data_IF_866354148358
#
_entry.id   IF_866354148358
#
_cell.length_a   1.000
_cell.length_b   1.000
_cell.length_c   1.000
_cell.angle_alpha   90.00
_cell.angle_beta   90.00
_cell.angle_gamma   90.00
#
_symmetry.space_group_name_H-M   'P 1'
#
loop_
_entity.id
_entity.type
_entity.pdbx_description
1 polymer ?
#
# COMPACT_ATOMS: atom_id res chain seq x y z
N UNK A 1 -9.18 -24.29 2.44
CA UNK A 1 -7.57 -23.75 2.09
C UNK A 1 -6.30 -24.61 1.82
N UNK A 2 -5.72 -23.81 0.46
CA UNK A 2 -4.69 -24.60 -0.52
C UNK A 2 -3.66 -24.22 0.69
N UNK A 3 -2.94 -25.65 1.35
CA UNK A 3 -1.77 -25.41 2.19
C UNK A 3 -0.46 -25.54 1.27
N UNK A 4 0.29 -24.47 1.54
CA UNK A 4 1.40 -23.96 0.97
C UNK A 4 3.01 -24.35 1.47
N UNK A 5 3.33 -25.47 1.43
CA UNK A 5 4.79 -26.36 2.69
C UNK A 5 5.83 -25.22 2.87
N UNK A 6 5.85 -25.05 1.22
CA UNK A 6 6.99 -23.48 0.91
C UNK A 6 6.46 -21.90 1.48
N UNK A 7 4.74 -21.80 1.74
CA UNK A 7 4.61 -20.71 1.73
C UNK A 7 3.46 -20.43 0.35
N UNK A 8 3.13 -19.13 0.73
CA UNK A 8 1.97 -18.65 -0.21
C UNK A 8 2.67 -18.54 -1.72
N UNK A 9 2.56 -19.14 -2.84
CA UNK A 9 3.53 -18.37 -3.92
C UNK A 9 3.63 -16.72 -3.89
N UNK A 10 4.15 -15.85 -5.07
CA UNK A 10 4.38 -14.68 -4.83
C UNK A 10 3.13 -14.56 -5.90
N UNK A 11 2.53 -13.49 -6.29
CA UNK A 11 1.72 -13.25 -7.59
C UNK A 11 2.25 -13.20 -8.95
N UNK A 12 1.71 -13.88 -9.71
CA UNK A 12 2.32 -14.35 -11.11
C UNK A 12 2.87 -15.54 -10.82
N UNK A 13 3.61 -16.32 -9.92
CA UNK A 13 4.22 -17.63 -9.34
C UNK A 13 5.32 -17.10 -9.24
N UNK A 14 6.19 -15.77 -9.27
CA UNK A 14 7.82 -15.42 -9.10
C UNK A 14 7.79 -14.18 -8.78
N UNK A 15 9.01 -14.04 -7.64
CA UNK A 15 9.13 -13.09 -6.84
C UNK A 15 9.97 -12.59 -7.88
N UNK A 16 9.70 -11.34 -8.39
CA UNK A 16 9.93 -9.93 -9.48
C UNK A 16 11.59 -9.50 -8.43
N UNK A 17 13.18 -9.32 -9.07
CA UNK A 17 14.04 -8.70 -8.42
C UNK A 17 14.40 -7.98 -10.14
N UNK A 18 14.04 -6.71 -9.65
CA UNK A 18 14.75 -5.44 -10.81
C UNK A 18 15.93 -4.77 -9.79
N UNK A 19 16.54 -4.94 -9.09
CA UNK A 19 17.52 -4.29 -8.78
C UNK A 19 18.96 -4.70 -9.17
N UNK A 20 19.37 -3.44 -9.67
CA UNK A 20 20.57 -4.06 -10.16
C UNK A 20 21.67 -5.11 -9.99
N UNK A 21 21.93 -6.01 -10.54
CA UNK A 21 23.60 -6.92 -10.16
C UNK A 21 24.39 -5.38 -9.65
N UNK A 22 25.74 -5.85 -9.38
CA UNK A 22 26.80 -5.25 -9.28
C UNK A 22 27.66 -4.87 -11.14
N UNK A 23 27.57 -5.86 -11.88
CA UNK A 23 27.77 -5.31 -12.95
C UNK A 23 26.73 -4.85 -14.08
N UNK A 24 25.38 -5.02 -14.01
CA UNK A 24 24.59 -3.91 -14.68
C UNK A 24 24.94 -2.43 -13.73
N UNK A 25 25.03 -2.59 -12.58
CA UNK A 25 25.12 -1.68 -12.20
C UNK A 25 26.41 -0.22 -12.69
N UNK A 26 27.64 -1.38 -12.77
CA UNK A 26 28.81 -0.35 -13.15
C UNK A 26 28.30 -0.41 -14.93
N UNK A 27 27.69 -1.27 -16.02
CA UNK A 27 27.42 -0.77 -16.94
C UNK A 27 26.37 0.33 -17.14
N UNK A 28 25.42 -0.11 -16.31
CA UNK A 28 24.41 1.39 -16.38
C UNK A 28 25.35 3.08 -15.78
N UNK A 29 25.90 2.93 -15.01
CA UNK A 29 26.62 3.93 -14.76
C UNK A 29 27.50 4.69 -15.82
N UNK A 30 28.27 3.47 -16.40
CA UNK A 30 29.08 4.08 -17.60
C UNK A 30 28.39 4.91 -18.76
N UNK A 31 27.01 4.43 -18.74
CA UNK A 31 26.30 4.99 -19.69
C UNK A 31 25.73 6.28 -19.27
N UNK A 32 26.06 6.59 -17.98
CA UNK A 32 24.83 7.72 -17.56
C UNK A 32 25.17 9.06 -17.79
N UNK A 33 25.96 9.21 -18.55
CA UNK A 33 26.12 10.66 -18.88
C UNK A 33 25.66 11.07 -20.40
N UNK A 34 25.81 9.87 -21.04
CA UNK A 34 24.70 10.15 -22.46
C UNK A 34 23.72 9.43 -22.50
N UNK A 35 22.92 8.92 -21.61
CA UNK A 35 21.53 8.26 -21.69
C UNK A 35 20.71 9.75 -21.74
N UNK A 36 19.54 9.50 -22.08
CA UNK A 36 18.56 10.10 -21.70
C UNK A 36 17.68 10.08 -20.95
N UNK A 37 17.48 11.49 -20.14
CA UNK A 37 17.04 11.78 -18.78
C UNK A 37 15.70 11.79 -18.66
N UNK A 38 14.90 11.31 -17.01
CA UNK A 38 13.58 11.51 -16.97
C UNK A 38 13.33 11.93 -15.34
N UNK A 39 13.24 12.86 -15.55
CA UNK A 39 12.41 12.97 -13.82
C UNK A 39 11.58 12.28 -12.93
N UNK A 40 11.77 11.93 -11.97
CA UNK A 40 10.86 10.92 -11.86
C UNK A 40 10.03 11.81 -10.55
N UNK A 41 8.72 12.05 -10.51
CA UNK A 41 7.92 12.13 -8.93
C UNK A 41 8.07 11.26 -8.10
N UNK A 42 7.80 11.21 -7.06
CA UNK A 42 7.86 10.70 -5.34
C UNK A 42 7.07 9.59 -5.44
N UNK A 43 5.55 9.24 -6.36
CA UNK A 43 4.84 8.39 -6.95
C UNK A 43 5.89 7.56 -7.69
N UNK A 44 6.01 8.03 -8.49
CA UNK A 44 7.34 6.86 -9.81
C UNK A 44 8.03 6.45 -8.96
N UNK A 45 8.55 7.16 -8.16
CA UNK A 45 10.45 6.76 -7.19
C UNK A 45 9.37 5.28 -6.46
N UNK A 46 8.11 5.30 -5.65
CA UNK A 46 7.63 4.70 -5.40
C UNK A 46 7.52 3.33 -5.83
N UNK A 47 6.97 3.64 -6.97
CA UNK A 47 6.34 2.32 -7.79
C UNK A 47 7.87 2.00 -8.47
N UNK A 48 8.67 2.46 -9.10
CA UNK A 48 10.07 1.58 -9.25
C UNK A 48 10.73 1.01 -8.34
N UNK A 49 10.34 1.53 -7.29
CA UNK A 49 11.06 0.83 -5.73
C UNK A 49 10.31 -0.73 -5.92
N UNK A 50 9.11 -0.19 -5.61
CA UNK A 50 7.88 -1.72 -5.56
C UNK A 50 8.22 -2.69 -6.66
N UNK A 51 8.52 -2.00 -7.93
CA UNK A 51 8.91 -3.17 -8.96
C UNK A 51 9.94 -3.87 -8.60
N UNK A 52 10.65 -3.25 -8.63
CA UNK A 52 12.29 -3.74 -8.49
C UNK A 52 12.33 -4.21 -6.87
N UNK A 53 12.23 -4.39 -5.86
CA UNK A 53 12.00 -5.40 -4.82
C UNK A 53 10.80 -6.87 -4.82
N UNK A 54 10.40 -6.63 -5.98
CA UNK A 54 9.33 -7.36 -6.19
C UNK A 54 7.65 -6.95 -5.38
N UNK A 55 7.55 -6.42 -4.74
CA UNK A 55 6.54 -5.75 -4.38
C UNK A 55 5.39 -5.93 -5.01
N UNK A 56 5.76 -5.73 -6.21
CA UNK A 56 4.66 -5.71 -7.68
C UNK A 56 4.89 -6.60 -8.38
N UNK A 57 5.35 -7.67 -7.97
CA UNK A 57 5.11 -9.34 -8.74
C UNK A 57 3.61 -9.27 -9.45
N UNK A 58 3.58 -9.33 -10.80
CA UNK A 58 4.66 -9.90 -11.47
C UNK A 58 5.05 -8.95 -12.26
N UNK A 59 5.19 -7.72 -11.98
CA UNK A 59 5.44 -6.62 -12.94
C UNK A 59 6.84 -6.34 -12.60
N UNK A 60 7.20 -6.64 -14.02
CA UNK A 60 8.62 -6.32 -14.10
C UNK A 60 9.55 -5.06 -14.73
N UNK A 61 8.06 -3.96 -14.83
CA UNK A 61 8.27 -2.51 -15.71
C UNK A 61 6.88 -1.14 -15.49
N UNK A 62 7.40 -0.56 -15.90
CA UNK A 62 5.92 0.44 -16.12
C UNK A 62 5.25 -0.46 -17.52
N UNK A 63 3.72 -0.46 -16.93
CA UNK A 63 2.98 -1.46 -17.68
C UNK A 63 3.09 -0.53 -19.73
N UNK A 64 3.15 -1.45 -20.37
CA UNK A 64 2.80 -1.08 -22.06
C UNK A 64 1.35 -1.12 -22.06
N UNK A 65 0.66 -0.27 -23.47
CA UNK A 65 -0.43 -0.32 -23.73
C UNK A 65 -1.27 -1.14 -23.19
N UNK A 66 -1.35 -2.64 -23.82
CA UNK A 66 -2.24 -3.58 -23.31
C UNK A 66 -2.47 -4.12 -22.06
N UNK A 67 -1.26 -3.93 -21.54
CA UNK A 67 -1.23 -4.08 -19.57
C UNK A 67 -2.39 -3.59 -19.10
N UNK A 68 -1.49 -2.23 -19.89
CA UNK A 68 -2.95 -1.14 -19.11
C UNK A 68 -4.26 -0.69 -19.30
N UNK A 69 -4.52 -1.13 -20.78
CA UNK A 69 -5.71 -0.91 -21.45
C UNK A 69 -7.05 -2.16 -20.36
N UNK A 70 -5.96 -3.47 -20.55
CA UNK A 70 -7.02 -4.36 -19.71
C UNK A 70 -7.26 -4.16 -18.20
N UNK A 71 -5.82 -3.25 -17.61
CA UNK A 71 -6.28 -3.46 -15.66
C UNK A 71 -6.87 -1.80 -15.80
N UNK A 72 -7.08 -0.81 -16.44
CA UNK A 72 -8.26 -0.18 -16.39
C UNK A 72 -9.25 -0.73 -17.06
N UNK A 73 -9.94 -1.67 -17.65
CA UNK A 73 -11.34 -2.03 -18.12
C UNK A 73 -11.31 -3.24 -16.94
N UNK A 74 -10.65 -4.52 -16.60
CA UNK A 74 -11.37 -5.66 -16.80
C UNK A 74 -10.19 -5.85 -15.35
N UNK A 75 -9.50 -5.14 -14.55
CA UNK A 75 -8.59 -5.42 -13.42
C UNK A 75 -7.61 -6.43 -13.71
N UNK A 76 -7.09 -6.80 -14.49
CA UNK A 76 -6.18 -7.93 -15.32
C UNK A 76 -4.90 -7.11 -16.08
N UNK A 77 -3.81 -7.61 -16.30
CA UNK A 77 -2.91 -8.04 -17.33
C UNK A 77 -3.38 -8.83 -18.50
N UNK A 78 -2.25 -8.16 -19.77
CA UNK A 78 -2.92 -9.10 -21.14
C UNK A 78 -2.56 -10.42 -20.66
N UNK A 79 -1.84 -10.58 -20.04
CA UNK A 79 -1.87 -12.65 -20.11
C UNK A 79 -3.11 -13.15 -19.12
N UNK A 80 -4.33 -12.30 -18.81
CA UNK A 80 -5.14 -12.60 -17.54
C UNK A 80 -4.59 -12.62 -16.08
N UNK A 81 -3.63 -12.22 -15.70
CA UNK A 81 -3.30 -12.29 -14.13
C UNK A 81 -3.88 -11.29 -13.62
N UNK A 82 -4.72 -11.30 -12.37
CA UNK A 82 -5.77 -10.27 -12.02
C UNK A 82 -4.60 -9.38 -11.46
N UNK A 83 -4.96 -7.73 -11.74
CA UNK A 83 -4.67 -6.99 -11.22
C UNK A 83 -4.77 -5.38 -11.50
N UNK A 84 -5.22 -4.46 -10.31
CA UNK A 84 -6.38 -3.70 -10.53
C UNK A 84 -6.28 -2.28 -10.43
N UNK A 85 -4.89 -2.06 -10.01
CA UNK A 85 -4.31 -0.53 -10.53
C UNK A 85 -3.25 -0.27 -11.57
N UNK A 86 -3.60 0.53 -12.25
CA UNK A 86 -2.20 0.96 -13.27
C UNK A 86 -0.85 1.29 -12.59
N UNK A 87 -0.02 0.69 -13.37
CA UNK A 87 1.71 1.09 -12.85
C UNK A 87 2.23 2.26 -14.23
N UNK A 88 2.01 2.55 -14.31
CA UNK A 88 2.63 3.80 -15.42
C UNK A 88 3.50 4.94 -15.48
N UNK A 89 4.61 5.28 -16.27
CA UNK A 89 5.35 6.58 -16.40
C UNK A 89 5.05 7.45 -16.67
N UNK A 90 4.51 8.43 -16.72
CA UNK A 90 3.72 9.56 -17.70
C UNK A 90 4.57 10.97 -17.51
N UNK A 91 4.80 11.34 -19.03
CA UNK A 91 5.46 12.36 -18.93
C UNK A 91 5.70 13.35 -20.34
N UNK A 92 5.93 14.96 -20.38
CA UNK A 92 4.88 15.10 -21.42
C UNK A 92 4.95 14.84 -22.77
N UNK A 93 4.75 15.16 -23.43
CA UNK A 93 4.72 15.18 -25.29
C UNK A 93 6.23 15.23 -25.65
N UNK A 94 7.05 16.02 -25.11
CA UNK A 94 8.35 17.09 -25.94
C UNK A 94 9.39 16.03 -24.96
N UNK A 95 8.97 15.85 -23.85
CA UNK A 95 9.90 14.40 -23.13
C UNK A 95 10.12 13.12 -23.84
N UNK A 96 8.88 12.54 -23.77
CA UNK A 96 8.27 11.55 -24.86
C UNK A 96 9.12 11.48 -26.62
N UNK A 97 8.71 12.72 -27.10
CA UNK A 97 9.29 12.71 -28.32
C UNK A 97 10.76 13.15 -28.30
N UNK A 98 11.81 13.16 -27.49
CA UNK A 98 13.22 13.09 -27.25
C UNK A 98 13.37 11.28 -26.77
N UNK A 99 12.83 10.52 -26.86
CA UNK A 99 12.97 9.33 -26.70
C UNK A 99 13.28 8.41 -27.59
N UNK A 100 13.69 7.42 -27.51
CA UNK A 100 13.71 6.48 -28.79
C UNK A 100 13.11 4.77 -28.13
N UNK A 101 12.44 4.41 -28.47
CA UNK A 101 12.13 3.03 -28.43
C UNK A 101 12.99 1.49 -28.68
N UNK A 102 13.27 1.09 -27.77
CA UNK A 102 14.52 0.12 -27.84
C UNK A 102 15.51 0.62 -27.37
N UNK A 103 15.51 1.95 -26.62
CA UNK A 103 16.65 2.62 -25.89
C UNK A 103 16.48 2.38 -24.14
N UNK A 104 17.68 2.84 -23.47
CA UNK A 104 17.70 3.00 -22.27
C UNK A 104 17.91 4.10 -21.83
N UNK A 105 17.30 4.76 -21.21
CA UNK A 105 16.64 5.79 -20.00
C UNK A 105 17.11 6.02 -18.75
N UNK A 106 17.67 7.14 -18.50
CA UNK A 106 18.22 7.33 -17.00
C UNK A 106 16.88 7.78 -15.96
N UNK A 107 17.01 7.14 -15.02
CA UNK A 107 15.73 7.86 -14.25
C UNK A 107 16.27 8.67 -13.09
N UNK A 108 16.27 9.98 -12.79
CA UNK A 108 16.62 10.49 -11.78
C UNK A 108 15.39 10.80 -10.51
N UNK A 109 15.27 10.40 -9.15
CA UNK A 109 14.78 11.05 -8.35
C UNK A 109 14.55 12.38 -8.43
N UNK A 110 13.43 12.83 -7.21
CA UNK A 110 13.28 14.67 -7.42
C UNK A 110 14.63 15.12 -6.89
N UNK A 111 15.39 14.81 -6.57
CA UNK A 111 16.67 15.06 -6.03
C UNK A 111 17.57 15.60 -7.23
N UNK A 112 17.51 14.77 -8.20
CA UNK A 112 18.46 14.93 -9.59
C UNK A 112 19.27 13.84 -9.26
N UNK A 113 19.23 12.42 -8.17
CA UNK A 113 20.24 11.77 -8.20
C UNK A 113 19.85 10.38 -9.08
N UNK A 114 20.58 9.92 -9.79
CA UNK A 114 20.78 8.83 -10.63
C UNK A 114 20.28 7.38 -9.94
N UNK A 115 19.02 6.87 -9.99
CA UNK A 115 18.32 5.85 -9.35
C UNK A 115 17.84 4.49 -9.95
N UNK A 116 17.62 4.28 -11.15
CA UNK A 116 17.41 3.40 -11.85
C UNK A 116 17.01 3.43 -13.56
N UNK A 117 16.92 2.65 -14.35
CA UNK A 117 17.11 2.50 -15.72
C UNK A 117 16.25 1.79 -15.96
N UNK A 118 15.28 2.89 -17.49
CA UNK A 118 13.99 2.36 -17.80
C UNK A 118 14.57 1.77 -19.14
N UNK A 119 14.12 0.60 -20.03
CA UNK A 119 14.59 -0.20 -21.22
C UNK A 119 13.29 0.18 -21.84
N UNK A 120 12.56 1.44 -22.91
CA UNK A 120 12.37 2.09 -22.64
C UNK A 120 11.15 0.85 -24.18
N UNK A 121 10.31 0.12 -24.64
CA UNK A 121 9.61 -1.30 -24.95
C UNK A 121 8.81 0.00 -26.20
N UNK A 122 7.93 0.72 -25.42
CA UNK A 122 6.87 1.45 -25.85
C UNK A 122 6.31 2.64 -25.28
N UNK A 123 6.36 4.14 -26.16
CA UNK A 123 5.51 5.18 -26.09
C UNK A 123 4.50 4.95 -26.49
N UNK A 124 2.96 5.55 -25.58
CA UNK A 124 1.27 5.65 -25.92
C UNK A 124 0.72 6.33 -25.02
N UNK A 125 -0.22 6.79 -25.84
CA UNK A 125 -1.34 8.01 -25.39
C UNK A 125 -1.89 7.44 -24.69
N UNK A 126 -3.18 7.96 -23.25
CA UNK A 126 -4.45 7.29 -22.94
C UNK A 126 -5.43 7.52 -23.09
N UNK A 127 -6.45 7.57 -22.37
CA UNK A 127 -7.54 8.30 -21.66
C UNK A 127 -7.88 8.44 -20.21
N UNK A 128 -7.24 9.68 -19.89
CA UNK A 128 -7.32 10.23 -18.86
C UNK A 128 -8.87 9.92 -17.91
N UNK A 129 -9.63 10.19 -18.83
CA UNK A 129 -11.13 10.24 -18.06
C UNK A 129 -11.42 9.49 -18.02
N UNK A 130 -10.76 7.95 -19.22
CA UNK A 130 -11.43 6.56 -18.80
C UNK A 130 -11.02 6.10 -17.94
N UNK A 131 -9.80 6.65 -17.90
CA UNK A 131 -8.96 5.98 -16.50
C UNK A 131 -9.77 6.28 -14.97
N UNK A 132 -9.53 7.79 -15.06
CA UNK A 132 -10.52 8.03 -14.03
C UNK A 132 -12.01 7.34 -13.55
N UNK A 133 -12.56 7.39 -14.50
CA UNK A 133 -13.74 6.69 -14.43
C UNK A 133 -13.52 5.40 -13.70
N UNK A 134 -12.82 4.49 -14.46
CA UNK A 134 -13.18 3.23 -14.61
C UNK A 134 -12.39 2.60 -12.93
N UNK A 135 -11.25 3.04 -12.94
CA UNK A 135 -10.08 3.34 -11.73
C UNK A 135 -10.71 3.82 -10.54
N UNK A 136 -11.01 5.03 -10.56
CA UNK A 136 -12.46 5.69 -9.18
C UNK A 136 -13.11 5.62 -9.15
N UNK A 137 -14.27 5.01 -10.41
CA UNK A 137 -15.64 5.25 -9.71
C UNK A 137 -15.66 6.97 -9.94
N UNK A 138 -15.28 8.00 -10.61
CA UNK A 138 -15.17 9.61 -10.50
C UNK A 138 -14.52 10.26 -11.37
N UNK A 139 -15.07 11.07 -11.60
CA UNK A 139 -14.44 11.86 -12.63
C UNK A 139 -13.95 13.12 -12.17
N UNK A 140 -14.21 13.67 -11.08
CA UNK A 140 -14.20 14.49 -10.06
C UNK A 140 -12.78 15.00 -9.52
N UNK A 141 -12.24 16.25 -9.65
CA UNK A 141 -11.00 16.26 -9.78
C UNK A 141 -10.36 16.61 -8.16
N UNK A 142 -11.75 16.44 -7.43
CA UNK A 142 -11.60 16.41 -5.90
C UNK A 142 -11.31 15.12 -5.70
N UNK A 143 -11.17 14.13 -5.98
CA UNK A 143 -10.71 12.55 -5.95
C UNK A 143 -9.48 13.34 -5.76
N UNK A 144 -8.16 12.61 -4.77
CA UNK A 144 -6.92 12.98 -4.77
C UNK A 144 -6.41 11.78 -6.17
N UNK A 145 -7.04 10.81 -6.24
CA UNK A 145 -6.54 10.12 -7.17
C UNK A 145 -6.62 10.48 -8.55
N UNK A 146 -7.66 10.97 -8.82
CA UNK A 146 -8.05 11.51 -10.08
C UNK A 146 -7.27 12.61 -10.79
N UNK A 147 -7.32 13.49 -9.64
CA UNK A 147 -6.13 14.80 -9.47
C UNK A 147 -4.96 14.56 -10.13
N UNK A 148 -4.24 12.98 -9.95
CA UNK A 148 -2.74 12.54 -10.06
C UNK A 148 -3.17 12.34 -11.38
N UNK A 149 -4.19 11.45 -11.78
CA UNK A 149 -4.30 11.10 -13.46
C UNK A 149 -4.30 12.46 -13.78
N UNK A 150 -5.19 13.15 -13.91
CA UNK A 150 -5.45 14.72 -14.22
C UNK A 150 -3.94 15.70 -14.63
N UNK A 151 -3.19 15.65 -13.63
CA UNK A 151 -1.76 16.52 -13.35
C UNK A 151 -0.54 16.13 -14.18
N UNK A 152 -0.32 14.17 -14.76
CA UNK A 152 -0.14 13.62 -15.34
C UNK A 152 0.79 14.18 -16.53
N UNK A 153 2.05 13.37 -17.01
CA UNK A 153 1.59 13.86 -19.08
C UNK A 153 1.03 13.17 -19.86
N UNK A 154 0.56 13.31 -20.89
CA UNK A 154 -0.23 12.29 -21.60
C UNK A 154 -0.14 11.57 -22.20
N UNK A 155 1.59 11.53 -22.44
CA UNK A 155 2.64 9.91 -22.80
C UNK A 155 2.42 9.27 -21.88
N UNK A 156 2.14 7.96 -21.90
CA UNK A 156 3.12 6.93 -21.19
C UNK A 156 4.27 6.15 -21.65
N UNK A 157 5.06 6.14 -20.79
CA UNK A 157 6.81 5.27 -21.40
C UNK A 157 6.54 3.88 -20.55
N UNK A 158 6.75 2.92 -21.69
CA UNK A 158 6.60 1.12 -21.03
C UNK A 158 7.83 1.13 -21.10
N UNK A 159 8.16 -0.33 -19.99
CA UNK A 159 9.14 -1.14 -20.93
C UNK A 159 9.88 -1.69 -19.16
N UNK A 160 10.88 -2.06 -19.37
CA UNK A 160 11.99 -2.86 -17.93
C UNK A 160 12.68 -1.63 -17.27
N UNK A 161 12.48 -2.03 -16.21
CA UNK A 161 13.07 -1.15 -15.38
C UNK A 161 14.13 -2.06 -14.10
N UNK A 162 15.03 -0.75 -13.97
CA UNK A 162 16.27 -1.11 -12.68
C UNK A 162 16.06 -0.06 -11.90
N UNK A 163 16.27 -0.41 -10.52
CA UNK A 163 16.57 0.46 -9.44
C UNK A 163 18.39 -0.08 -9.22
N UNK A 164 19.18 1.15 -9.43
CA UNK A 164 20.07 0.64 -9.42
C UNK A 164 20.96 0.04 -7.66
N UNK A 165 20.50 0.74 -6.87
CA UNK A 165 20.72 0.26 -5.70
C UNK A 165 19.28 0.26 -4.60
N UNK A 166 19.29 -0.12 -3.33
CA UNK A 166 18.16 -0.58 -2.38
C UNK A 166 18.96 0.45 -1.34
N UNK A 167 18.27 2.12 -1.33
CA UNK A 167 19.53 2.63 -0.31
C UNK A 167 18.43 2.37 1.06
N UNK A 168 19.13 2.55 2.56
CA UNK A 168 18.31 2.16 3.53
C UNK A 168 17.41 3.44 3.34
N UNK A 169 16.15 3.76 3.97
CA UNK A 169 14.91 4.02 4.40
C UNK A 169 15.54 5.62 5.29
N UNK A 170 15.48 6.49 5.03
CA UNK A 170 16.78 7.65 5.92
C UNK A 170 15.86 7.94 7.07
N UNK A 171 14.77 7.47 7.68
CA UNK A 171 14.31 7.44 8.83
C UNK A 171 13.59 6.13 9.87
N UNK A 172 13.63 4.95 8.78
CA UNK A 172 13.15 4.11 9.21
C UNK A 172 13.78 2.89 8.95
N UNK A 173 15.22 2.62 8.96
CA UNK A 173 15.81 1.57 7.93
C UNK A 173 15.33 0.49 8.66
N UNK A 174 15.59 0.21 10.46
CA UNK A 174 15.43 -1.00 10.91
C UNK A 174 13.93 -1.47 10.64
N UNK A 175 12.65 -0.86 10.01
CA UNK A 175 11.13 -1.27 10.00
C UNK A 175 11.44 -1.76 8.50
N UNK A 176 12.13 -1.09 7.42
CA UNK A 176 12.25 -1.53 5.72
C UNK A 176 13.10 -2.88 6.24
N UNK A 177 11.45 -3.82 5.40
CA UNK A 177 11.60 -5.06 4.92
C UNK A 177 11.42 -5.50 3.82
N UNK A 178 11.92 -5.86 2.81
CA UNK A 178 11.44 -6.31 1.48
C UNK A 178 10.44 -7.71 1.60
N UNK A 179 9.88 -7.44 0.30
CA UNK A 179 9.35 -9.05 -0.11
C UNK A 179 10.38 -10.41 0.12
N UNK A 180 11.34 -10.77 -0.35
CA UNK A 180 12.27 -11.31 0.09
C UNK A 180 11.97 -11.60 1.37
N UNK A 181 12.93 -10.92 2.34
CA UNK A 181 12.95 -10.86 3.67
C UNK A 181 11.82 -11.17 4.35
N UNK A 182 11.05 -10.48 4.52
CA UNK A 182 9.95 -11.05 5.21
C UNK A 182 9.38 -12.29 5.43
N UNK A 183 9.40 -12.78 3.86
CA UNK A 183 9.35 -14.56 3.76
C UNK A 183 9.93 -15.35 4.20
N UNK A 184 11.41 -14.43 4.32
CA UNK A 184 12.31 -15.53 4.74
C UNK A 184 12.28 -15.31 6.66
N UNK A 185 11.66 -14.38 6.70
CA UNK A 185 11.24 -14.30 8.23
C UNK A 185 10.62 -14.87 8.86
N UNK A 186 9.02 -15.01 7.89
CA UNK A 186 7.88 -15.84 8.66
C UNK A 186 8.42 -17.11 8.35
N UNK A 187 9.12 -17.94 7.30
CA UNK A 187 9.99 -18.77 7.45
C UNK A 187 10.88 -19.38 8.83
N UNK A 188 11.67 -18.49 9.26
CA UNK A 188 12.44 -18.93 10.02
C UNK A 188 11.36 -18.74 11.61
N UNK A 189 10.77 -18.20 11.22
CA UNK A 189 9.78 -18.00 13.05
C UNK A 189 8.86 -19.32 12.85
N UNK A 190 8.67 -20.18 11.67
CA UNK A 190 7.83 -21.20 11.81
C UNK A 190 6.37 -20.95 11.81
N UNK A 191 6.28 -19.75 10.60
CA UNK A 191 4.58 -19.42 10.55
C UNK A 191 4.30 -19.77 8.96
N UNK A 192 3.09 -20.65 9.22
CA UNK A 192 2.16 -21.29 8.29
C UNK A 192 1.46 -20.23 7.41
N UNK A 193 0.82 -19.59 8.50
CA UNK A 193 -0.56 -18.32 8.15
C UNK A 193 0.19 -17.18 8.60
N UNK A 194 -0.08 -15.79 7.35
CA UNK A 194 0.69 -14.52 7.95
C UNK A 194 -0.93 -13.79 7.78
N UNK A 195 -1.78 -13.33 8.29
CA UNK A 195 -2.32 -12.20 8.06
C UNK A 195 -1.84 -10.90 7.62
N UNK A 196 -1.75 -9.73 6.71
CA UNK A 196 -1.31 -8.62 6.35
C UNK A 196 -2.37 -7.50 6.88
N UNK A 197 -2.31 -6.09 7.38
CA UNK A 197 -2.76 -5.36 8.23
C UNK A 197 -2.39 -3.71 7.17
N UNK A 198 -3.02 -3.32 6.40
CA UNK A 198 -2.73 -2.03 5.85
C UNK A 198 -2.91 -0.95 6.99
N UNK A 199 -2.36 -0.41 6.72
CA UNK A 199 -2.80 1.33 7.41
C UNK A 199 -1.89 2.79 7.20
N UNK A 200 -3.01 3.45 7.55
CA UNK A 200 -2.14 4.79 7.20
C UNK A 200 -2.07 5.87 8.51
N UNK A 201 -2.79 4.90 8.96
CA UNK A 201 -3.64 6.03 10.57
C UNK A 201 -3.03 5.19 11.45
N UNK A 202 -2.82 5.87 12.99
CA UNK A 202 -2.29 5.32 14.17
C UNK A 202 -3.68 3.47 14.40
N UNK A 203 -3.01 2.85 15.02
CA UNK A 203 -3.80 1.86 15.61
C UNK A 203 -4.99 2.39 16.85
N UNK A 204 -6.22 2.58 16.33
CA UNK A 204 -7.08 2.69 18.22
C UNK A 204 -7.93 1.26 18.36
N UNK A 205 -8.57 1.22 19.36
CA UNK A 205 -8.88 -0.12 19.65
C UNK A 205 -9.53 -1.22 18.88
N UNK A 206 -10.28 0.20 17.79
CA UNK A 206 -11.34 -0.94 16.70
C UNK A 206 -10.49 -1.70 15.71
N UNK A 207 -8.88 -0.99 15.64
CA UNK A 207 -8.08 -2.10 14.84
C UNK A 207 -7.10 -2.81 15.19
N UNK A 208 -7.38 -2.35 17.01
CA UNK A 208 -6.41 -3.57 17.90
C UNK A 208 -7.23 -5.06 17.98
N UNK A 209 -8.54 -4.41 17.87
CA UNK A 209 -9.73 -5.73 17.99
C UNK A 209 -9.92 -6.40 16.88
N UNK A 210 -9.73 -5.85 15.73
CA UNK A 210 -9.49 -6.88 14.17
C UNK A 210 -8.75 -7.33 14.17
N UNK A 211 -7.30 -6.92 14.54
CA UNK A 211 -5.72 -7.39 14.07
C UNK A 211 -5.81 -8.58 15.33
N UNK A 212 -6.36 -8.70 16.42
CA UNK A 212 -6.47 -9.63 17.65
C UNK A 212 -7.27 -10.85 17.13
N UNK A 213 -8.63 -10.68 16.34
CA UNK A 213 -9.39 -11.45 15.84
C UNK A 213 -8.66 -12.15 14.93
N UNK A 214 -8.18 -11.30 13.94
CA UNK A 214 -7.58 -12.17 12.70
C UNK A 214 -6.47 -13.22 13.16
N UNK A 215 -5.30 -12.49 14.13
CA UNK A 215 -4.28 -13.38 14.77
C UNK A 215 -4.67 -14.84 16.00
N UNK A 216 -6.65 -15.08 15.95
CA UNK A 216 -6.39 -16.36 16.75
C UNK A 216 -6.84 -17.24 15.85
N UNK A 217 -6.73 -16.97 14.73
CA UNK A 217 -6.73 -17.88 13.35
C UNK A 217 -5.45 -18.27 12.36
N UNK A 218 -4.48 -17.36 12.99
CA UNK A 218 -3.07 -17.17 12.14
C UNK A 218 -2.01 -17.44 13.22
N UNK A 219 -0.77 -17.93 12.49
CA UNK A 219 0.49 -17.59 13.18
C UNK A 219 1.02 -16.39 13.42
N UNK A 220 0.65 -15.34 12.48
CA UNK A 220 1.26 -14.33 12.90
C UNK A 220 0.75 -12.96 12.27
N UNK A 221 0.97 -11.79 12.60
CA UNK A 221 0.64 -10.65 12.20
C UNK A 221 1.53 -10.02 11.27
N UNK A 222 1.39 -9.27 10.38
CA UNK A 222 2.25 -8.26 9.19
C UNK A 222 1.38 -7.34 9.07
N UNK A 223 2.22 -6.15 10.33
CA UNK A 223 1.10 -4.92 10.53
C UNK A 223 2.36 -4.18 9.64
N UNK A 224 1.67 -3.51 8.25
CA UNK A 224 2.62 -3.09 7.33
C UNK A 224 1.86 -1.59 6.88
N UNK A 225 1.98 -0.78 7.82
CA UNK A 225 1.53 0.93 7.58
C UNK A 225 2.87 1.46 6.65
N UNK A 226 2.03 2.01 5.91
CA UNK A 226 2.80 3.38 4.60
C UNK A 226 3.35 4.36 5.48
N UNK A 227 4.38 4.63 4.96
CA UNK A 227 5.24 5.84 5.51
C UNK A 227 5.82 6.47 4.84
N UNK A 228 5.42 5.94 3.12
CA UNK A 228 6.10 7.00 1.58
C UNK A 228 4.55 8.54 2.31
N UNK A 229 4.24 9.19 1.03
CA UNK A 229 3.59 10.50 0.52
C UNK A 229 2.45 10.11 1.37
N UNK A 230 1.62 10.59 2.04
CA UNK A 230 0.30 10.62 2.93
C UNK A 230 -0.13 12.26 2.44
N UNK A 231 -1.57 12.13 2.69
CA UNK A 231 -2.11 13.81 2.30
C UNK A 231 -1.75 14.56 3.63
N UNK A 232 -1.49 15.40 3.44
CA UNK A 232 -1.42 17.09 4.25
C UNK A 232 -1.75 16.68 5.71
N UNK A 233 -2.99 16.61 5.70
CA UNK A 233 -3.65 16.23 6.79
C UNK A 233 -3.66 15.15 7.94
N UNK A 234 -2.70 13.97 7.24
CA UNK A 234 -2.40 12.72 8.25
C UNK A 234 -1.13 13.24 9.55
N UNK A 235 -1.34 12.44 10.00
CA UNK A 235 -0.42 12.47 11.57
C UNK A 235 0.78 12.08 11.10
N UNK A 236 1.92 12.58 11.15
CA UNK A 236 3.58 12.23 10.56
C UNK A 236 3.57 10.88 10.65
N UNK A 237 4.57 10.22 10.12
CA UNK A 237 5.27 9.20 10.07
C UNK A 237 5.41 8.79 11.34
N UNK A 238 6.82 9.33 11.70
CA UNK A 238 7.48 9.54 12.85
C UNK A 238 6.65 9.17 14.05
N UNK A 239 5.76 9.83 14.13
CA UNK A 239 4.41 9.87 15.15
C UNK A 239 3.69 8.50 15.06
N UNK A 240 3.31 8.34 13.86
CA UNK A 240 2.55 7.01 13.88
C UNK A 240 3.38 5.83 14.01
N UNK A 241 4.94 5.46 13.59
CA UNK A 241 5.52 4.25 14.09
C UNK A 241 5.68 4.49 15.36
N UNK A 242 5.39 5.45 16.11
CA UNK A 242 5.51 5.45 17.37
C UNK A 242 4.40 4.80 17.98
N UNK A 243 3.41 5.08 17.33
CA UNK A 243 2.02 4.96 18.52
C UNK A 243 2.27 3.46 18.12
N UNK A 244 2.77 2.53 16.84
CA UNK A 244 3.09 1.25 16.56
C UNK A 244 3.62 0.82 17.54
N UNK A 245 4.52 1.31 17.87
CA UNK A 245 6.01 0.92 19.18
C UNK A 245 5.24 0.22 20.18
N UNK A 246 4.40 1.79 21.01
CA UNK A 246 3.96 1.78 22.31
C UNK A 246 2.91 0.67 22.34
N UNK A 247 1.86 0.33 21.28
CA UNK A 247 1.23 -0.92 21.07
C UNK A 247 1.74 -1.92 21.01
N UNK A 248 2.78 -2.23 20.75
CA UNK A 248 3.31 -3.38 19.87
C UNK A 248 3.96 -3.89 21.06
N UNK A 249 4.84 -2.94 22.15
CA UNK A 249 5.22 -2.95 23.40
C UNK A 249 4.70 -3.63 24.76
N UNK A 250 3.55 -2.84 24.81
CA UNK A 250 2.77 -3.17 25.91
C UNK A 250 1.16 -4.25 25.86
N UNK A 251 0.59 -4.25 24.22
CA UNK A 251 -0.41 -4.89 24.02
C UNK A 251 -0.55 -6.31 23.11
N UNK A 252 1.18 -6.10 22.63
CA UNK A 252 0.62 -7.57 21.85
C UNK A 252 2.21 -8.04 22.45
N UNK A 253 1.66 -9.86 21.98
CA UNK A 253 2.61 -10.78 22.37
C UNK A 253 3.89 -10.75 21.30
N UNK A 254 4.98 -10.51 21.52
CA UNK A 254 6.24 -10.09 20.65
C UNK A 254 6.95 -11.06 19.75
N UNK A 255 6.20 -11.97 19.76
CA UNK A 255 6.67 -13.34 19.08
C UNK A 255 5.75 -13.81 17.80
N UNK A 256 4.63 -12.77 17.79
CA UNK A 256 3.21 -13.35 17.11
C UNK A 256 3.15 -11.90 16.07
N UNK A 257 4.21 -10.77 15.86
CA UNK A 257 3.74 -9.55 15.10
C UNK A 257 5.04 -9.17 14.66
N UNK A 258 5.01 -8.81 12.78
CA UNK A 258 6.32 -8.21 12.21
C UNK A 258 5.49 -6.83 12.25
N UNK A 259 6.31 -5.89 12.10
CA UNK A 259 6.05 -4.45 11.96
C UNK A 259 7.23 -3.64 10.98
N UNK A 260 6.84 -3.59 9.60
CA UNK A 260 7.22 -3.15 8.23
C UNK A 260 6.72 -1.81 7.95
N UNK A 261 7.03 -1.45 7.17
CA UNK A 261 7.12 -0.06 6.62
C UNK A 261 6.85 -0.45 5.28
N UNK A 262 5.81 0.15 4.50
CA UNK A 262 5.05 -0.18 3.32
C UNK A 262 5.34 1.13 2.40
N UNK A 263 6.46 0.94 1.38
CA UNK A 263 7.31 2.15 0.30
C UNK A 263 6.30 2.89 -0.55
N UNK A 264 5.13 1.82 -1.14
CA UNK A 264 4.00 2.37 -1.79
C UNK A 264 3.44 3.81 -1.73
N UNK A 265 3.25 3.90 -2.83
CA UNK A 265 2.37 4.77 -2.71
C UNK A 265 0.96 4.80 -2.53
N UNK A 266 -0.37 5.85 -1.89
CA UNK A 266 -1.82 5.49 -2.01
C UNK A 266 -2.29 6.02 -3.62
N UNK A 267 -3.13 5.42 -3.87
CA UNK A 267 -3.71 5.98 -4.65
C UNK A 267 -5.52 6.20 -4.35
N UNK A 268 -5.94 6.16 -3.11
CA UNK A 268 -7.06 6.20 -2.81
C UNK A 268 -8.29 5.84 -3.61
N UNK A 269 -8.22 4.60 -3.96
CA UNK A 269 -8.87 3.78 -5.57
C UNK A 269 -9.78 3.06 -4.83
N UNK A 270 -10.07 3.15 -3.23
CA UNK A 270 -11.29 2.11 -2.22
C UNK A 270 -11.16 0.84 -2.86
N UNK A 271 -11.59 0.09 -3.53
CA UNK A 271 -12.20 -1.23 -3.50
C UNK A 271 -11.02 -1.74 -4.45
N UNK A 272 -10.55 -0.88 -5.46
CA UNK A 272 -9.27 -1.92 -6.71
C UNK A 272 -8.10 -1.37 -5.70
N UNK A 273 -7.65 -0.75 -4.89
CA UNK A 273 -6.94 -0.42 -3.88
C UNK A 273 -6.62 -1.44 -2.64
N UNK A 274 -7.71 -2.09 -2.19
CA UNK A 274 -7.92 -3.32 -1.78
C UNK A 274 -7.42 -4.55 -2.67
N UNK A 275 -7.92 -4.71 -3.54
CA UNK A 275 -6.88 -5.83 -4.46
C UNK A 275 -5.90 -5.81 -4.90
N UNK A 276 -5.48 -4.29 -5.06
CA UNK A 276 -4.34 -4.47 -5.04
C UNK A 276 -2.95 -4.33 -3.60
N UNK A 277 -3.46 -3.76 -2.76
CA UNK A 277 -3.16 -4.17 -1.29
C UNK A 277 -2.90 -5.29 -1.15
N UNK A 278 -3.85 -6.41 -1.32
CA UNK A 278 -4.34 -7.84 -1.09
C UNK A 278 -2.99 -8.41 -1.94
N UNK A 279 -2.85 -8.20 -3.14
CA UNK A 279 -1.56 -9.01 -3.96
C UNK A 279 -0.37 -7.86 -3.56
N UNK A 280 -0.30 -6.69 -2.68
CA UNK A 280 0.98 -7.02 -2.43
C UNK A 280 1.23 -7.53 -1.25
N UNK A 281 0.54 -7.82 -0.41
CA UNK A 281 0.56 -8.74 0.58
C UNK A 281 1.14 -10.33 0.18
N UNK A 282 0.34 -10.53 -0.79
CA UNK A 282 0.68 -11.73 -0.93
C UNK A 282 1.88 -11.93 -1.98
N UNK A 283 2.40 -10.81 -2.24
CA UNK A 283 4.09 -10.45 -3.04
C UNK A 283 4.87 -10.87 -1.36
N UNK A 284 4.79 -10.21 -0.69
CA UNK A 284 5.33 -9.91 0.72
C UNK A 284 5.13 -11.45 1.65
N UNK A 285 4.31 -12.38 1.15
CA UNK A 285 3.96 -13.93 1.44
C UNK A 285 3.06 -13.88 2.83
N UNK A 286 2.02 -13.25 2.64
CA UNK A 286 1.50 -13.37 3.62
C UNK A 286 0.33 -13.93 2.37
N UNK A 287 -0.56 -14.40 3.82
CA UNK A 287 -1.59 -15.80 3.17
C UNK A 287 -2.89 -15.22 3.42
N UNK A 288 -3.23 -14.51 4.31
CA UNK A 288 -4.22 -13.48 4.76
C UNK A 288 -4.66 -12.24 4.24
N UNK A 289 -5.18 -11.23 4.11
CA UNK A 289 -5.42 -9.81 4.41
C UNK A 289 -6.31 -9.28 5.08
N UNK A 290 -6.81 -8.28 6.25
CA UNK A 290 -7.63 -7.53 6.39
C UNK A 290 -8.67 -6.54 5.44
N UNK A 291 -9.59 -6.64 5.70
CA UNK A 291 -10.22 -5.77 4.57
C UNK A 291 -11.40 -5.06 5.38
N UNK A 292 -11.28 -3.72 5.91
CA UNK A 292 -12.05 -3.33 7.25
C UNK A 292 -13.31 -2.68 6.40
N UNK A 293 -14.03 -1.94 6.98
CA UNK A 293 -14.60 -0.99 6.37
C UNK A 293 -13.40 0.21 5.27
N UNK A 294 -14.38 0.90 4.45
CA UNK A 294 -14.32 1.88 3.82
C UNK A 294 -12.43 1.84 3.90
N UNK A 295 -11.99 0.30 2.88
CA UNK A 295 -10.50 0.26 3.07
C UNK A 295 -10.31 1.24 1.76
N UNK A 296 -9.21 1.56 2.06
CA UNK A 296 -8.14 2.54 1.39
C UNK A 296 -9.43 3.85 0.68
N UNK A 297 -10.52 4.23 0.56
CA UNK A 297 -11.82 5.31 0.53
C UNK A 297 -10.98 6.28 0.76
N UNK A 298 -11.68 7.55 0.63
CA UNK A 298 -11.71 8.99 0.49
C UNK A 298 -13.06 9.69 0.53
N UNK A 299 -13.50 10.33 1.60
CA UNK A 299 -14.83 10.94 1.36
C UNK A 299 -15.66 9.96 1.36
N UNK A 300 -16.65 10.30 0.62
CA UNK A 300 -17.91 9.75 0.42
C UNK A 300 -18.10 8.85 -0.89
N UNK A 301 -16.87 8.70 -1.70
CA UNK A 301 -16.84 8.35 -3.10
C UNK A 301 -17.17 6.66 -3.13
N UNK A 302 -17.16 5.93 -2.43
CA UNK A 302 -17.31 4.90 -2.25
C UNK A 302 -18.46 4.51 -1.23
N UNK A 303 -18.99 3.08 -1.15
CA UNK A 303 -19.67 2.14 -0.47
C UNK A 303 -18.88 1.64 0.57
N UNK A 304 -19.83 1.88 1.78
CA UNK A 304 -19.06 1.74 3.34
C UNK A 304 -18.47 -0.14 3.05
N UNK A 305 -18.50 -0.92 2.19
CA UNK A 305 -18.32 -2.01 2.08
C UNK A 305 -17.83 -2.30 0.64
N UNK A 306 -17.66 -1.52 0.00
CA UNK A 306 -17.37 -1.89 -1.83
C UNK A 306 -15.88 -2.68 -1.63
N UNK A 307 -15.14 -2.46 -0.75
CA UNK A 307 -13.86 -2.88 -0.73
C UNK A 307 -13.66 -4.37 -0.56
N UNK A 308 -15.26 -5.18 0.71
CA UNK A 308 -14.66 -5.95 0.27
C UNK A 308 -15.78 -6.71 -0.73
N UNK A 309 -16.90 -6.28 -0.91
CA UNK A 309 -17.47 -7.33 -2.45
C UNK A 309 -17.13 -6.83 -3.47
N UNK A 310 -15.90 -6.28 -3.85
CA UNK A 310 -15.17 -6.65 -5.02
C UNK A 310 -14.41 -7.79 -4.76
N UNK A 311 -13.89 -8.87 -4.31
CA UNK A 311 -13.25 -10.04 -4.20
C UNK A 311 -14.28 -11.15 -4.61
N UNK A 312 -15.68 -10.74 -4.56
CA UNK A 312 -16.24 -11.38 -4.90
C UNK A 312 -16.51 -11.74 -6.82
N UNK A 313 -15.79 -10.62 -7.45
CA UNK A 313 -16.01 -10.58 -8.92
C UNK A 313 -14.90 -11.36 -9.42
N UNK A 314 -13.72 -12.24 -8.66
CA UNK A 314 -12.48 -13.16 -8.53
C UNK A 314 -13.11 -14.15 -7.96
N UNK A 315 -12.58 -15.61 -8.65
CA UNK A 315 -12.24 -16.96 -7.88
C UNK A 315 -11.06 -16.62 -6.85
N UNK A 316 -11.39 -17.20 -5.80
CA UNK A 316 -9.99 -17.49 -4.60
C UNK A 316 -8.68 -17.73 -5.02
N UNK A 317 -9.01 -18.60 -6.43
CA UNK A 317 -7.62 -19.10 -6.93
C UNK A 317 -6.49 -17.84 -7.56
N UNK A 318 -7.66 -17.09 -8.23
CA UNK A 318 -7.33 -15.79 -9.17
C UNK A 318 -6.51 -14.63 -8.35
N UNK A 319 -6.93 -14.15 -7.29
CA UNK A 319 -6.28 -14.08 -6.17
C UNK A 319 -5.58 -14.37 -5.28
N UNK A 320 -5.58 -15.97 -4.68
CA UNK A 320 -4.60 -16.38 -3.69
C UNK A 320 -4.33 -16.25 -2.53
N UNK A 321 -5.10 -14.97 -2.41
CA UNK A 321 -4.65 -14.69 -0.72
C UNK A 321 -5.95 -14.38 -0.17
N UNK A 322 -6.42 -15.13 1.11
CA UNK A 322 -7.51 -15.32 1.74
C UNK A 322 -8.15 -13.50 2.42
N UNK A 323 -8.77 -13.36 1.70
CA UNK A 323 -9.37 -11.66 2.58
C UNK A 323 -9.99 -12.21 3.80
N UNK A 324 -9.88 -11.35 4.51
CA UNK A 324 -10.13 -11.59 6.30
C UNK A 324 -11.61 -10.28 6.48
N UNK A 325 -12.72 -10.41 5.75
CA UNK A 325 -13.39 -9.23 6.22
C UNK A 325 -14.29 -8.56 7.06
N UNK A 326 -13.65 -7.51 8.13
CA UNK A 326 -14.19 -7.21 9.22
C UNK A 326 -15.70 -6.10 8.80
N UNK A 327 -16.55 -6.31 9.83
CA UNK A 327 -17.58 -5.24 9.97
C UNK A 327 -17.02 -4.21 10.99
N UNK A 328 -17.64 -3.01 11.13
CA UNK A 328 -17.33 -1.93 12.11
C UNK A 328 -17.05 -1.98 13.20
N UNK A 329 -15.86 -2.29 13.92
CA UNK A 329 -15.85 -1.86 15.55
C UNK A 329 -15.75 -1.04 15.84
N UNK A 330 -16.87 -1.27 17.20
CA UNK A 330 -16.49 -0.18 17.88
C UNK A 330 -16.85 -0.79 19.61
N UNK A 331 -17.09 0.24 20.65
CA UNK A 331 -16.42 0.00 21.87
C UNK A 331 -17.79 -0.26 22.69
N UNK A 332 -18.78 -1.37 22.87
CA UNK A 332 -20.16 -1.22 23.45
C UNK A 332 -19.79 -1.35 24.56
N UNK A 333 -20.70 0.02 25.37
CA UNK A 333 -20.62 0.11 26.28
C UNK A 333 -21.50 -0.87 27.81
N UNK A 334 -22.60 -1.73 26.99
CA UNK A 334 -23.27 -2.88 27.52
C UNK A 334 -22.04 -3.68 27.56
N UNK A 335 -21.55 -4.59 26.92
CA UNK A 335 -20.73 -5.43 26.89
C UNK A 335 -19.45 -5.33 27.63
N UNK A 336 -19.08 -3.81 27.44
CA UNK A 336 -17.61 -3.06 27.99
C UNK A 336 -16.23 -3.47 27.25
N UNK A 337 -16.91 -3.83 26.31
CA UNK A 337 -15.64 -4.80 25.36
C UNK A 337 -15.83 -3.88 23.79
N UNK A 338 -14.59 -4.31 22.88
CA UNK A 338 -14.79 -4.37 21.62
C UNK A 338 -15.57 -5.47 20.96
N UNK A 339 -16.62 -4.77 20.32
CA UNK A 339 -17.69 -5.77 19.66
C UNK A 339 -18.00 -5.60 17.77
N UNK A 340 -18.37 -5.97 16.93
CA UNK A 340 -18.93 -5.73 15.91
C UNK A 340 -20.92 -6.24 16.28
N UNK A 341 -21.20 -5.59 14.35
CA UNK A 341 -22.45 -5.67 14.39
C UNK A 341 -23.21 -7.34 14.73
N UNK A 342 -22.36 -7.69 13.85
CA UNK A 342 -22.47 -9.61 14.55
C UNK A 342 -22.20 -9.90 15.87
N UNK A 343 -21.67 -9.23 16.69
CA UNK A 343 -21.53 -10.25 18.02
C UNK A 343 -22.09 -9.16 19.22
N UNK A 344 -22.70 -7.82 19.05
CA UNK A 344 -22.89 -7.13 20.09
C UNK A 344 -24.60 -6.76 19.80
N UNK A 345 -25.21 -6.69 20.49
CA UNK A 345 -26.87 -6.13 20.86
C UNK A 345 -26.46 -4.93 21.00
N UNK A 346 -25.91 -4.58 21.07
CA UNK A 346 -25.77 -2.72 21.70
C UNK A 346 -26.64 -2.30 20.34
N UNK A 347 -27.69 -1.20 21.01
CA UNK A 347 -28.10 -0.13 20.37
C UNK A 347 -27.22 1.50 20.06
N UNK A 348 -26.97 2.07 18.86
CA UNK A 348 -26.62 2.80 18.44
C UNK A 348 -25.86 3.75 19.47
N UNK A 349 -26.50 4.00 20.28
CA UNK A 349 -26.32 4.83 21.32
C UNK A 349 -25.50 4.39 22.43
N UNK A 350 -25.25 3.14 22.46
CA UNK A 350 -24.33 2.35 23.67
C UNK A 350 -22.96 1.98 22.89
N UNK A 351 -22.82 2.33 21.79
CA UNK A 351 -21.59 2.09 20.75
C UNK A 351 -20.73 3.51 20.76
N UNK A 352 -20.12 2.88 21.16
CA UNK A 352 -18.69 4.14 21.21
C UNK A 352 -17.80 4.44 20.01
N UNK A 353 -18.04 4.97 19.20
CA UNK A 353 -17.22 5.65 18.01
C UNK A 353 -16.53 6.66 17.77
N UNK A 354 -15.63 6.99 17.36
CA UNK A 354 -15.15 8.36 17.07
C UNK A 354 -14.84 8.38 15.91
N UNK A 355 -15.29 9.66 15.04
CA UNK A 355 -14.45 10.20 13.67
C UNK A 355 -13.09 10.45 13.88
N UNK A 356 -12.20 10.32 12.65
CA UNK A 356 -11.01 11.37 12.71
C UNK A 356 -10.72 12.88 13.18
N UNK A 357 -11.91 13.55 12.08
CA UNK A 357 -11.90 14.67 12.72
C UNK A 357 -12.35 14.90 14.28
N UNK A 358 -13.01 14.49 14.82
CA UNK A 358 -13.61 14.29 16.25
C UNK A 358 -12.41 14.02 17.22
N UNK A 359 -11.56 12.72 16.70
CA UNK A 359 -10.35 12.74 17.47
C UNK A 359 -9.20 13.84 17.28
N UNK A 360 -8.86 14.83 15.72
CA UNK A 360 -8.32 15.55 15.63
C UNK A 360 -8.54 16.78 16.77
N UNK A 361 -9.93 17.01 16.87
CA UNK A 361 -10.78 18.17 17.51
C UNK A 361 -10.25 18.38 19.09
N UNK A 362 -9.93 17.22 19.48
CA UNK A 362 -9.99 16.84 20.81
C UNK A 362 -9.01 16.96 20.81
N UNK A 363 -7.59 16.30 19.95
CA UNK A 363 -6.41 16.50 20.55
C UNK A 363 -5.89 17.56 20.68
N UNK A 364 -6.23 18.59 19.58
CA UNK A 364 -6.11 20.17 19.31
C UNK A 364 -6.27 20.75 20.26
N UNK A 365 -7.62 20.59 20.89
CA UNK A 365 -8.23 21.46 22.64
C UNK A 365 -7.04 20.72 23.69
N UNK A 366 -5.96 19.56 23.39
CA UNK A 366 -5.74 19.00 24.84
C UNK A 366 -6.15 17.96 25.11
N UNK A 367 -7.22 17.66 24.78
CA UNK A 367 -8.02 16.27 25.29
C UNK A 367 -7.62 15.48 25.03
N UNK A 368 -7.67 14.04 25.48
CA UNK A 368 -6.84 12.76 24.97
C UNK A 368 -8.44 12.44 24.41
N UNK A 369 -8.40 11.30 23.99
CA UNK A 369 -9.61 10.22 23.44
C UNK A 369 -9.75 9.16 24.66
N UNK A 370 -11.14 8.95 25.06
CA UNK A 370 -11.29 7.85 25.68
C UNK A 370 -10.95 6.76 25.34
N UNK A 371 -10.47 5.92 27.53
CA UNK A 371 -9.83 4.80 26.83
C UNK A 371 -10.44 3.30 26.38
N UNK A 372 -11.77 3.88 26.02
CA UNK A 372 -12.70 2.76 25.04
C UNK A 372 -12.34 2.79 23.50
N UNK A 373 -11.96 4.21 23.26
CA UNK A 373 -11.26 4.81 21.83
C UNK A 373 -10.06 4.55 21.42
N UNK A 374 -9.25 5.09 22.09
CA UNK A 374 -7.39 4.74 22.49
C UNK A 374 -6.79 4.21 23.44
N UNK A 375 -5.81 3.31 23.64
CA UNK A 375 -5.14 3.34 24.57
C UNK A 375 -4.88 4.54 25.01
N UNK A 376 -4.59 4.37 26.63
CA UNK A 376 -3.56 5.85 27.08
C UNK A 376 -2.66 6.23 26.52
N UNK A 377 -1.81 5.03 26.58
CA UNK A 377 -0.30 5.86 26.32
C UNK A 377 -0.24 6.04 24.62
N UNK A 378 -1.32 5.38 23.64
CA UNK A 378 -0.89 6.02 22.48
C UNK A 378 -1.93 7.43 22.44
N UNK A 379 -2.87 7.71 22.95
CA UNK A 379 -3.64 8.86 23.01
C UNK A 379 -2.82 9.98 23.56
N UNK A 380 -2.04 9.71 24.57
CA UNK A 380 -0.46 10.88 25.24
C UNK A 380 0.12 11.07 24.08
N UNK A 381 0.38 10.23 23.23
CA UNK A 381 1.98 10.45 22.39
C UNK A 381 0.58 11.27 21.15
N UNK A 382 0.12 10.78 20.98
CA UNK A 382 -0.65 11.45 20.21
C UNK A 382 -0.92 13.17 20.12
N UNK A 383 -1.45 13.09 21.18
CA UNK A 383 -1.69 14.68 22.03
C UNK A 383 -0.18 15.32 22.54
N UNK A 384 0.93 14.75 22.57
CA UNK A 384 1.93 15.50 22.33
C UNK A 384 2.37 15.62 21.14
N UNK A 385 2.29 15.13 19.96
CA UNK A 385 3.16 15.47 19.17
C UNK A 385 2.06 16.66 18.45
N UNK A 386 0.24 16.71 18.45
CA UNK A 386 -0.36 17.90 18.06
C UNK A 386 -0.38 19.16 19.12
N UNK A 387 0.58 19.45 19.45
CA UNK A 387 0.98 20.44 20.93
C UNK A 387 2.19 20.69 20.68
N UNK A 388 2.50 19.70 20.16
CA UNK A 388 4.44 20.46 19.24
C UNK A 388 4.06 20.85 18.14
N UNK A 389 2.78 22.16 17.32
CA UNK A 389 3.43 22.69 16.84
C UNK A 389 4.50 23.86 16.70
N UNK A 390 5.47 23.52 16.01
CA UNK A 390 6.79 24.71 15.83
C UNK A 390 6.24 25.44 15.75
#
# INVERSE_FOLDING_TARGET
>A
MSYYPEGIPPHGGQLVNRIATPEQKEVFLSKAEFLPRVQLDQRAVSDLEMIAIGGFSPLTGFMNQQDYDRVVAEMRLANGTVWSIPITLSVSAEVAASLTEGGLVRLDNPEGRFIGVLELSQKYRYDKKREAINVYRTDDEKHPGVQVVYNQGPVNLAGDVWLLERDPHPYFPTYQIDPAESRQLFKQKGWKTVVGFQTRNPIHRAHEYIQKCALETVDGLFLHPLVGATKDDDIPADVRMRCYEILLENYYPQDRVILAINPSAMRYAGPREAIFHALIRKNYGCTHFIVGRDHAGVGDYYGTYDAQYIFAEFTPEEIGITPMMFEHAFYCTRTKQMATTKTSPSKPEERIHLSGTKVREMLRRGELPPPEFSRPEVAAELARAMKVSV
#
